data_IF_794590304967
#
_entry.id   IF_794590304967
#
_cell.length_a   1.000
_cell.length_b   1.000
_cell.length_c   1.000
_cell.angle_alpha   90.00
_cell.angle_beta   90.00
_cell.angle_gamma   90.00
#
_symmetry.space_group_name_H-M   'P 1'
#
loop_
_entity.id
_entity.type
_entity.pdbx_description
1 polymer ?
#
# COMPACT_ATOMS: atom_id res chain seq x y z
N UNK A 1 25.67 26.77 43.63
CA UNK A 1 24.98 25.49 43.32
C UNK A 1 24.03 25.34 41.73
N UNK A 2 24.50 26.44 41.14
CA UNK A 2 23.39 26.63 39.87
C UNK A 2 23.83 25.99 38.59
N UNK A 3 24.88 25.46 38.85
CA UNK A 3 25.96 24.86 37.37
C UNK A 3 25.71 23.41 37.14
N UNK A 4 25.14 22.38 37.99
CA UNK A 4 24.81 20.68 37.86
C UNK A 4 23.51 20.87 37.05
N UNK A 5 22.53 21.69 37.77
CA UNK A 5 20.87 21.55 36.82
C UNK A 5 21.18 22.08 35.14
N UNK A 6 21.47 23.08 35.00
CA UNK A 6 21.83 23.94 33.42
C UNK A 6 22.33 22.65 32.53
N UNK A 7 23.42 21.88 32.78
CA UNK A 7 24.14 21.00 32.79
C UNK A 7 22.99 19.71 32.12
N UNK A 8 22.58 19.52 33.63
CA UNK A 8 21.56 18.28 33.49
C UNK A 8 20.05 18.85 32.29
N UNK A 9 19.91 19.87 32.50
CA UNK A 9 18.45 19.99 31.43
C UNK A 9 19.37 19.99 29.97
N UNK A 10 20.65 20.81 29.54
CA UNK A 10 20.88 20.35 28.35
C UNK A 10 21.13 19.18 28.14
N UNK A 11 21.62 17.87 28.76
CA UNK A 11 21.94 16.63 28.13
C UNK A 11 20.45 16.43 28.27
N UNK A 12 19.40 16.21 28.71
CA UNK A 12 18.12 15.99 28.25
C UNK A 12 17.22 16.50 27.30
N UNK A 13 17.55 17.89 26.94
CA UNK A 13 16.93 18.55 26.10
C UNK A 13 17.54 17.91 24.54
N UNK A 14 18.83 17.74 24.46
CA UNK A 14 20.06 17.19 23.50
C UNK A 14 19.04 15.92 23.27
N UNK A 15 18.77 14.95 23.90
CA UNK A 15 18.11 13.72 23.61
C UNK A 15 16.96 13.12 23.61
N UNK A 16 16.20 14.18 24.08
CA UNK A 16 15.03 14.41 23.56
C UNK A 16 14.55 14.62 21.87
N UNK A 17 15.44 15.54 21.32
CA UNK A 17 15.87 16.24 20.36
C UNK A 17 16.41 15.38 19.20
N UNK A 18 17.41 14.66 19.66
CA UNK A 18 17.84 13.49 19.25
C UNK A 18 16.83 12.32 18.88
N UNK A 19 16.38 11.84 19.86
CA UNK A 19 15.05 11.03 19.73
C UNK A 19 14.17 11.39 18.83
N UNK A 20 13.23 12.39 18.82
CA UNK A 20 12.64 12.77 18.13
C UNK A 20 12.90 13.10 16.35
N UNK A 21 14.31 12.99 16.27
CA UNK A 21 14.98 13.44 15.40
C UNK A 21 15.05 12.07 14.72
N UNK A 22 15.32 11.14 15.41
CA UNK A 22 15.66 9.41 14.65
C UNK A 22 14.16 9.02 14.57
N UNK A 23 13.21 9.79 15.04
CA UNK A 23 11.31 9.01 14.83
C UNK A 23 11.06 9.31 13.37
N UNK A 24 11.63 11.20 13.41
CA UNK A 24 11.22 11.77 12.40
C UNK A 24 11.55 11.16 10.93
N UNK A 25 12.90 10.62 11.09
CA UNK A 25 13.45 9.31 10.27
C UNK A 25 13.18 8.50 9.76
N UNK A 26 13.16 7.99 10.75
CA UNK A 26 11.96 6.92 10.56
C UNK A 26 10.59 6.57 9.74
N UNK A 27 9.90 7.42 10.37
CA UNK A 27 8.56 7.91 9.81
C UNK A 27 8.81 8.22 8.55
N UNK A 28 9.83 8.97 7.88
CA UNK A 28 10.20 9.59 6.37
C UNK A 28 10.51 8.12 5.79
N UNK A 29 11.65 7.25 6.54
CA UNK A 29 11.81 6.24 5.64
C UNK A 29 10.50 5.39 5.42
N UNK A 30 9.82 5.19 6.50
CA UNK A 30 8.29 4.31 5.86
C UNK A 30 7.23 4.88 4.76
N UNK A 31 7.28 5.99 5.00
CA UNK A 31 6.73 6.58 3.83
C UNK A 31 6.84 6.50 2.43
N UNK A 32 8.79 6.53 2.58
CA UNK A 32 9.00 6.28 1.15
C UNK A 32 9.30 5.02 0.46
N UNK A 33 9.37 4.30 1.61
CA UNK A 33 9.78 2.78 1.15
C UNK A 33 8.03 2.00 1.08
N UNK A 34 7.07 2.55 1.66
CA UNK A 34 5.86 2.34 1.32
C UNK A 34 5.23 2.79 0.05
N UNK A 35 5.45 3.81 -0.68
CA UNK A 35 5.49 5.01 -1.93
C UNK A 35 6.48 3.95 -2.90
N UNK A 36 7.19 3.65 -2.35
CA UNK A 36 8.26 2.52 -3.76
C UNK A 36 7.87 1.43 -3.41
N UNK A 37 6.97 0.34 -2.97
CA UNK A 37 6.23 -0.30 -3.19
C UNK A 37 4.80 -0.61 -3.79
N UNK A 38 4.06 0.71 -3.56
CA UNK A 38 3.09 0.87 -4.26
C UNK A 38 3.42 1.39 -5.69
N UNK A 39 4.57 2.11 -6.33
CA UNK A 39 5.06 2.05 -7.31
C UNK A 39 5.44 0.86 -7.88
N UNK A 40 6.35 0.29 -7.50
CA UNK A 40 6.43 -1.12 -8.09
C UNK A 40 5.32 -1.58 -8.08
N UNK A 41 4.00 -1.77 -7.73
CA UNK A 41 3.18 -2.61 -7.86
C UNK A 41 2.59 -1.90 -9.36
N UNK A 42 2.55 -0.57 -9.37
CA UNK A 42 1.78 0.12 -10.59
C UNK A 42 2.60 0.12 -11.76
N UNK A 43 4.29 -0.46 -11.41
CA UNK A 43 4.83 -0.90 -12.90
C UNK A 43 5.16 -2.62 -13.21
N UNK A 44 4.49 -3.48 -12.70
CA UNK A 44 4.33 -4.73 -12.77
C UNK A 44 3.75 -4.93 -13.91
N UNK A 45 3.68 -5.34 -15.40
CA UNK A 45 2.59 -5.33 -16.64
C UNK A 45 2.31 -6.90 -17.28
N UNK A 46 3.73 -7.27 -16.24
CA UNK A 46 4.16 -8.67 -17.15
C UNK A 46 5.23 -9.79 -15.80
N UNK A 47 4.96 -10.85 -16.41
CA UNK A 47 5.79 -11.38 -15.06
C UNK A 47 7.43 -11.25 -15.12
N UNK A 48 8.02 -10.78 -16.66
CA UNK A 48 9.17 -10.05 -16.39
C UNK A 48 9.22 -8.78 -15.75
N UNK A 49 8.67 -8.22 -15.38
CA UNK A 49 8.39 -7.56 -14.90
C UNK A 49 8.28 -7.38 -13.00
N UNK A 50 7.51 -8.52 -12.75
CA UNK A 50 7.57 -9.35 -11.47
C UNK A 50 9.22 -9.66 -11.28
N UNK A 51 9.94 -10.21 -11.70
CA UNK A 51 11.12 -10.33 -11.59
C UNK A 51 11.87 -9.28 -11.32
N UNK A 52 11.86 -8.61 -11.89
CA UNK A 52 12.41 -6.86 -12.03
C UNK A 52 12.37 -6.86 -10.94
N UNK A 53 11.62 -6.35 -10.58
CA UNK A 53 10.89 -6.12 -9.63
C UNK A 53 11.48 -6.26 -8.13
N UNK A 54 11.03 -7.45 -8.04
CA UNK A 54 11.42 -8.26 -7.16
C UNK A 54 12.69 -8.34 -6.72
N UNK A 55 13.85 -8.26 -7.74
CA UNK A 55 14.88 -8.53 -7.99
C UNK A 55 15.15 -7.14 -7.12
N UNK A 56 14.95 -5.82 -7.91
CA UNK A 56 15.29 -4.59 -7.22
C UNK A 56 14.99 -4.36 -5.81
N UNK A 57 14.01 -4.79 -5.01
CA UNK A 57 13.61 -4.81 -4.12
C UNK A 57 14.27 -5.16 -2.71
N UNK A 58 14.35 -6.91 -3.44
CA UNK A 58 15.07 -7.81 -2.66
C UNK A 58 16.69 -7.39 -2.52
N UNK A 59 17.83 -6.46 -3.47
CA UNK A 59 18.82 -5.92 -3.43
C UNK A 59 18.85 -4.72 -2.29
N UNK A 60 17.34 -3.99 -1.85
CA UNK A 60 17.43 -3.09 -1.21
C UNK A 60 17.51 -3.43 0.55
N UNK A 61 16.51 -4.77 0.66
CA UNK A 61 16.14 -4.54 2.38
C UNK A 61 16.56 -5.75 2.68
N UNK A 62 17.10 -7.24 1.79
CA UNK A 62 18.00 -8.24 2.61
C UNK A 62 16.14 -9.31 2.13
N UNK A 63 16.85 -10.46 2.63
CA UNK A 63 15.87 -11.35 2.11
C UNK A 63 14.67 -11.43 3.67
N UNK A 64 14.90 -11.54 4.35
CA UNK A 64 13.51 -11.45 5.78
C UNK A 64 12.33 -10.86 4.99
N UNK A 65 12.21 -10.04 3.95
CA UNK A 65 10.79 -9.56 3.57
C UNK A 65 9.82 -9.97 3.04
N UNK A 66 10.44 -10.78 2.44
CA UNK A 66 9.79 -11.62 1.35
C UNK A 66 9.33 -13.10 1.96
N UNK A 67 7.83 -13.59 1.83
CA UNK A 67 7.72 -14.82 1.83
C UNK A 67 7.50 -15.37 0.18
N UNK A 68 8.35 -16.13 0.23
CA UNK A 68 8.03 -16.98 -1.11
C UNK A 68 7.46 -18.34 -0.63
N UNK A 69 5.79 -18.21 -1.71
CA UNK A 69 5.55 -19.61 -0.98
C UNK A 69 5.20 -20.02 -2.82
N UNK A 70 5.44 -21.70 -2.67
CA UNK A 70 5.74 -22.46 -4.01
C UNK A 70 4.56 -23.62 -3.74
N UNK A 71 3.84 -23.55 -4.29
CA UNK A 71 2.71 -25.17 -4.29
C UNK A 71 3.47 -25.71 -5.25
N UNK A 72 2.82 -26.94 -4.88
CA UNK A 72 3.51 -28.01 -5.58
C UNK A 72 2.90 -28.44 -7.32
N UNK A 73 1.94 -26.89 -7.88
CA UNK A 73 1.27 -27.18 -8.94
C UNK A 73 1.57 -25.90 -10.15
N UNK A 74 3.00 -25.57 -9.47
CA UNK A 74 3.26 -24.20 -10.51
C UNK A 74 2.93 -23.04 -9.92
N UNK A 75 2.24 -23.24 -9.09
CA UNK A 75 1.73 -21.37 -8.63
C UNK A 75 2.64 -21.18 -7.50
N UNK A 76 3.37 -19.81 -7.96
CA UNK A 76 4.05 -19.06 -6.79
C UNK A 76 3.65 -17.95 -6.48
N UNK A 77 3.63 -17.42 -5.12
CA UNK A 77 3.03 -16.00 -4.37
C UNK A 77 3.91 -15.98 -3.48
N UNK A 78 4.35 -14.17 -4.09
CA UNK A 78 5.21 -13.41 -3.44
C UNK A 78 4.67 -12.83 -2.43
N UNK A 79 5.15 -12.36 -1.16
CA UNK A 79 4.23 -11.53 0.15
C UNK A 79 5.60 -10.50 0.10
N UNK A 80 4.92 -9.16 0.30
CA UNK A 80 5.79 -8.52 0.44
C UNK A 80 4.77 -7.57 1.90
N UNK A 81 5.42 -7.19 2.78
CA UNK A 81 4.71 -6.72 4.09
C UNK A 81 5.42 -5.18 4.99
N UNK A 82 5.11 -4.11 4.27
CA UNK A 82 5.85 -2.89 5.14
C UNK A 82 4.44 -2.50 6.80
N UNK A 83 5.06 -2.43 7.73
CA UNK A 83 4.31 -2.30 9.17
C UNK A 83 5.02 -1.00 9.71
N UNK A 84 4.58 0.01 10.65
CA UNK A 84 4.85 1.16 11.10
C UNK A 84 5.22 0.58 12.79
N UNK A 85 5.32 -0.89 13.07
CA UNK A 85 5.60 -1.57 14.35
C UNK A 85 6.56 -0.73 15.66
N UNK A 86 7.73 0.03 15.56
CA UNK A 86 8.54 0.73 15.80
C UNK A 86 7.40 1.54 16.32
N UNK A 87 6.43 2.82 15.64
CA UNK A 87 6.17 4.14 16.22
C UNK A 87 4.53 3.12 17.22
N UNK A 88 3.97 1.94 16.42
CA UNK A 88 3.03 1.58 16.89
C UNK A 88 3.51 1.24 18.68
N UNK A 89 4.49 0.58 19.04
CA UNK A 89 5.08 0.07 20.00
C UNK A 89 4.92 0.92 20.87
N UNK A 90 5.68 2.60 20.39
CA UNK A 90 6.10 3.65 20.94
C UNK A 90 4.83 4.57 21.14
N UNK A 91 3.40 3.90 20.93
CA UNK A 91 2.26 4.67 21.05
C UNK A 91 2.08 5.35 20.37
N UNK A 92 3.04 6.19 19.35
CA UNK A 92 3.01 7.55 18.47
C UNK A 92 1.59 7.07 17.65
N UNK A 93 1.56 6.32 17.20
CA UNK A 93 -0.15 6.30 16.02
C UNK A 93 -0.12 4.70 16.03
N UNK A 94 -1.48 4.39 15.60
CA UNK A 94 -2.09 3.22 15.38
C UNK A 94 -1.03 2.29 14.84
N UNK A 95 -1.49 1.10 14.49
CA UNK A 95 -0.82 -0.21 14.14
C UNK A 95 -1.28 0.17 12.18
N UNK A 96 -0.42 0.11 11.10
CA UNK A 96 -0.86 0.53 9.93
C UNK A 96 0.29 -0.93 8.94
N UNK A 97 -0.34 -1.57 8.09
CA UNK A 97 0.01 -2.34 7.68
C UNK A 97 0.15 -1.70 5.73
N UNK A 98 1.30 -2.54 5.13
CA UNK A 98 0.95 -2.09 3.52
C UNK A 98 1.39 -3.40 3.39
N UNK A 99 1.09 -4.42 2.74
CA UNK A 99 1.11 -5.76 1.70
C UNK A 99 0.96 -5.41 0.35
N UNK A 100 1.90 -6.28 -0.04
CA UNK A 100 2.00 -6.63 -1.64
C UNK A 100 1.63 -7.83 -1.86
N UNK A 101 0.65 -8.97 -2.53
CA UNK A 101 0.99 -10.02 -3.22
C UNK A 101 0.62 -10.54 -4.97
N UNK A 102 2.04 -10.91 -5.35
CA UNK A 102 1.64 -11.27 -6.32
C UNK A 102 1.73 -12.78 -6.55
N UNK A 103 0.66 -13.17 -7.51
CA UNK A 103 0.87 -15.20 -7.75
C UNK A 103 0.80 -14.72 -8.84
N UNK A 104 1.82 -15.67 -9.38
CA UNK A 104 2.21 -16.13 -10.96
C UNK A 104 1.51 -18.06 -10.82
N UNK A 105 1.03 -18.55 -12.04
CA UNK A 105 0.90 -19.34 -12.30
C UNK A 105 1.14 -20.18 -13.99
N UNK A 106 1.75 -21.41 -13.46
CA UNK A 106 2.29 -21.46 -14.96
C UNK A 106 3.23 -20.66 -15.36
N UNK A 107 3.81 -19.53 -14.43
CA UNK A 107 4.91 -18.52 -15.29
C UNK A 107 3.96 -17.17 -15.78
N UNK A 108 2.83 -17.30 -15.69
CA UNK A 108 2.22 -16.38 -16.38
C UNK A 108 1.35 -15.77 -15.01
N UNK A 109 1.62 -13.89 -14.79
CA UNK A 109 1.29 -13.35 -14.30
C UNK A 109 -0.59 -13.30 -13.83
N UNK A 110 -1.17 -13.73 -12.47
CA UNK A 110 -2.88 -13.68 -12.43
C UNK A 110 -2.70 -13.12 -11.77
N UNK A 111 -2.39 -12.41 -10.59
CA UNK A 111 -2.98 -11.09 -10.28
C UNK A 111 -1.77 -10.39 -9.42
N UNK A 112 -1.68 -9.13 -9.07
CA UNK A 112 -1.18 -8.24 -7.84
C UNK A 112 -2.47 -7.74 -7.02
N UNK A 113 -2.47 -7.56 -5.79
CA UNK A 113 -2.99 -7.10 -4.70
C UNK A 113 -1.59 -6.37 -3.95
N UNK A 114 -2.59 -5.34 -3.81
CA UNK A 114 -2.03 -4.25 -2.93
C UNK A 114 -3.40 -3.86 -1.83
N UNK A 115 -2.78 -4.23 -0.46
CA UNK A 115 -3.65 -3.75 0.84
C UNK A 115 -2.85 -3.22 1.81
N UNK A 116 -4.03 -1.44 2.01
CA UNK A 116 -2.98 -1.20 3.05
C UNK A 116 -4.38 -0.98 4.20
N UNK A 117 -3.80 -1.29 5.40
CA UNK A 117 -5.02 -1.30 6.62
C UNK A 117 -4.10 -0.83 7.98
N UNK A 118 -5.30 0.45 8.31
CA UNK A 118 -5.01 1.15 9.54
C UNK A 118 -6.08 0.81 10.75
N UNK A 119 -5.29 0.17 11.85
CA UNK A 119 -5.97 0.05 12.99
C UNK A 119 -5.92 -1.48 13.76
N UNK A 120 -6.18 -1.83 14.81
CA UNK A 120 -5.74 -3.00 15.95
C UNK A 120 -6.80 -4.00 15.65
N UNK A 121 -8.16 -3.46 15.51
CA UNK A 121 -9.41 -4.60 15.93
C UNK A 121 -10.36 -4.27 14.49
N UNK A 122 -10.30 -6.03 13.85
CA UNK A 122 -11.42 -5.97 12.65
C UNK A 122 -12.67 -4.94 12.28
N UNK A 123 -13.32 -4.87 14.07
CA UNK A 123 -14.14 -3.40 13.81
C UNK A 123 -14.33 -1.76 13.77
N UNK A 124 -12.54 -2.06 14.06
CA UNK A 124 -12.20 -0.80 13.61
C UNK A 124 -10.72 -0.29 12.53
N UNK A 125 -10.85 -1.71 12.44
CA UNK A 125 -9.65 -1.59 10.93
C UNK A 125 -10.17 -1.01 9.97
N UNK A 126 -9.40 0.42 9.18
CA UNK A 126 -9.90 0.71 8.01
C UNK A 126 -9.10 0.10 7.02
N UNK A 127 -9.18 -0.10 5.68
CA UNK A 127 -8.74 -1.18 4.81
C UNK A 127 -9.23 -0.79 3.40
N UNK A 128 -8.09 -0.61 2.52
CA UNK A 128 -8.45 -0.60 1.10
C UNK A 128 -7.43 -1.91 0.28
N UNK A 129 -8.36 -3.10 -0.23
CA UNK A 129 -7.66 -4.26 -0.79
C UNK A 129 -7.62 -3.22 -2.36
N UNK A 130 -6.62 -3.59 -3.31
CA UNK A 130 -6.24 -2.77 -4.51
C UNK A 130 -6.43 -4.25 -5.16
N UNK A 131 -6.81 -4.75 -6.26
CA UNK A 131 -6.47 -6.32 -6.97
C UNK A 131 -6.76 -6.03 -8.27
N UNK A 132 -5.31 -6.14 -9.47
CA UNK A 132 -5.00 -6.08 -10.66
C UNK A 132 -5.11 -7.43 -11.40
N UNK A 133 -6.21 -8.06 -11.85
CA UNK A 133 -6.27 -9.12 -12.59
C UNK A 133 -5.50 -9.16 -14.04
N UNK A 134 -4.70 -10.41 -14.21
CA UNK A 134 -3.86 -10.94 -15.58
C UNK A 134 -4.37 -11.76 -16.11
N UNK A 135 -5.19 -11.95 -17.28
CA UNK A 135 -5.36 -13.26 -18.30
C UNK A 135 -6.88 -13.01 -17.93
N UNK A 136 -7.61 -14.12 -18.76
CA UNK A 136 -9.03 -13.97 -19.16
C UNK A 136 -10.60 -14.47 -18.06
N UNK A 137 -9.89 -15.02 -16.95
CA UNK A 137 -10.50 -14.64 -15.49
C UNK A 137 -10.20 -14.02 -15.06
N UNK A 138 -9.96 -12.67 -15.77
CA UNK A 138 -10.33 -10.99 -15.01
C UNK A 138 -11.85 -10.30 -14.94
N UNK A 139 -11.80 -9.64 -14.10
CA UNK A 139 -13.66 -9.19 -13.70
C UNK A 139 -13.19 -8.26 -15.10
N UNK A 140 -14.04 -8.31 -15.96
CA UNK A 140 -14.07 -7.17 -17.38
C UNK A 140 -14.48 -5.83 -17.01
N UNK A 141 -14.73 -5.42 -15.92
CA UNK A 141 -14.61 -4.18 -15.21
C UNK A 141 -13.98 -4.01 -14.15
N UNK A 142 -13.58 -2.40 -13.77
CA UNK A 142 -13.48 -1.41 -12.81
C UNK A 142 -14.26 -1.46 -11.84
N UNK A 143 -14.17 -2.17 -10.69
CA UNK A 143 -14.97 -2.19 -9.73
C UNK A 143 -14.46 -1.66 -8.24
N UNK A 144 -15.39 -0.85 -7.37
CA UNK A 144 -15.15 -0.87 -6.27
C UNK A 144 -16.47 -1.14 -5.59
N UNK A 145 -16.12 -2.36 -4.55
CA UNK A 145 -17.13 -3.08 -3.45
C UNK A 145 -17.35 -1.78 -2.47
N UNK A 146 -18.18 -1.15 -1.92
CA UNK A 146 -18.42 -0.51 -0.74
C UNK A 146 -18.62 -1.06 0.64
N UNK A 147 -19.37 -2.69 0.31
CA UNK A 147 -20.34 -3.26 1.12
C UNK A 147 -21.02 -2.35 2.54
N UNK A 148 -21.36 -1.06 1.53
CA UNK A 148 -22.15 -0.13 2.85
C UNK A 148 -21.38 0.13 4.50
N UNK A 149 -19.59 -0.11 3.83
CA UNK A 149 -18.61 -0.05 4.93
C UNK A 149 -18.04 1.17 4.67
N UNK A 150 -18.12 2.54 5.04
CA UNK A 150 -16.76 3.31 4.91
C UNK A 150 -15.33 3.48 5.27
N UNK A 151 -15.36 2.14 6.42
CA UNK A 151 -13.73 1.90 6.42
C UNK A 151 -13.37 0.52 5.34
N UNK A 152 -14.16 0.22 4.83
CA UNK A 152 -13.38 -1.09 4.24
C UNK A 152 -14.05 -0.92 2.77
N UNK A 153 -12.51 -0.88 1.61
CA UNK A 153 -12.51 -0.90 0.00
C UNK A 153 -12.33 -1.94 -0.53
N UNK A 154 -12.88 -2.25 -1.57
CA UNK A 154 -11.87 -3.35 -2.34
C UNK A 154 -12.56 -2.63 -3.64
N UNK A 155 -10.69 -2.76 -4.87
CA UNK A 155 -10.76 -2.09 -5.80
C UNK A 155 -10.57 -3.16 -6.81
N UNK A 156 -11.23 -3.29 -7.85
CA UNK A 156 -11.09 -4.66 -7.98
C UNK A 156 -10.80 -4.45 -9.57
N UNK A 157 -9.97 -4.85 -10.62
CA UNK A 157 -9.46 -4.24 -11.99
C UNK A 157 -8.81 -5.15 -12.88
N UNK A 158 -9.38 -5.17 -14.40
CA UNK A 158 -8.54 -6.28 -15.70
C UNK A 158 -6.66 -5.07 -15.64
N UNK A 159 -6.22 -6.04 -15.93
CA UNK A 159 -4.40 -5.08 -16.27
C UNK A 159 -5.15 -4.37 -17.83
N UNK A 160 -6.65 -4.66 -18.51
CA UNK A 160 -6.71 -3.90 -19.33
C UNK A 160 -7.31 -2.59 -19.09
N UNK A 161 -7.21 -2.20 -17.91
CA UNK A 161 -7.68 -0.74 -17.64
C UNK A 161 -6.58 0.27 -17.79
N UNK A 162 -7.16 1.60 -18.21
CA UNK A 162 -6.42 2.88 -18.93
C UNK A 162 -5.22 2.79 -17.31
N UNK A 163 -4.44 3.52 -17.59
CA UNK A 163 -3.50 4.56 -17.36
C UNK A 163 -3.95 5.07 -15.86
N UNK A 164 -4.80 5.54 -16.33
CA UNK A 164 -5.28 6.94 -15.45
C UNK A 164 -6.40 6.30 -14.41
N UNK A 165 -6.74 5.37 -14.59
CA UNK A 165 -7.47 4.31 -13.61
C UNK A 165 -6.45 3.63 -12.70
N UNK A 166 -5.52 2.82 -13.49
CA UNK A 166 -4.73 1.80 -12.86
C UNK A 166 -3.93 2.90 -11.87
N UNK A 167 -3.38 4.34 -12.19
CA UNK A 167 -2.89 5.34 -11.44
C UNK A 167 -3.59 5.60 -10.57
N UNK A 168 -5.11 6.19 -10.31
CA UNK A 168 -5.97 6.15 -9.36
C UNK A 168 -6.07 4.67 -8.15
N UNK A 169 -6.15 3.61 -8.81
CA UNK A 169 -6.28 2.71 -7.78
C UNK A 169 -5.01 2.40 -7.34
N UNK A 170 -4.01 2.69 -7.41
CA UNK A 170 -2.77 2.83 -6.47
C UNK A 170 -2.29 3.85 -6.35
N UNK A 171 -2.99 5.01 -6.06
CA UNK A 171 -2.87 6.20 -5.51
C UNK A 171 -3.18 6.26 -3.36
N UNK A 172 -2.76 5.11 -3.23
CA UNK A 172 -2.67 4.85 -1.71
C UNK A 172 -1.92 6.06 -0.53
N UNK A 173 -2.41 6.55 0.33
CA UNK A 173 -1.49 7.43 0.81
C UNK A 173 -0.99 6.72 1.58
N UNK A 174 0.40 6.98 1.81
CA UNK A 174 1.58 6.49 2.90
C UNK A 174 1.33 7.06 3.87
N UNK A 175 0.92 8.59 4.28
CA UNK A 175 0.41 9.25 5.43
C UNK A 175 0.32 8.38 6.92
N UNK A 176 -1.00 7.90 6.25
CA UNK A 176 -1.40 6.51 7.32
C UNK A 176 -0.77 5.92 8.42
N UNK A 177 0.72 5.73 7.73
CA UNK A 177 1.84 5.24 8.62
C UNK A 177 1.82 5.99 9.78
N UNK A 178 2.01 7.18 9.75
CA UNK A 178 2.89 8.24 10.91
C UNK A 178 1.51 9.57 11.00
N UNK A 179 0.60 9.61 10.72
CA UNK A 179 -0.79 10.16 11.11
C UNK A 179 -0.95 9.83 12.78
N UNK A 180 -0.99 10.92 13.26
CA UNK A 180 -1.91 10.62 14.61
C UNK A 180 -2.97 10.32 14.63
N UNK A 181 -3.89 9.22 15.50
CA UNK A 181 -4.69 8.84 15.40
C UNK A 181 -5.08 7.88 14.23
N UNK A 182 -4.45 7.64 13.19
CA UNK A 182 -4.29 7.03 11.95
C UNK A 182 -5.38 7.28 10.81
N UNK A 183 -5.33 6.42 10.08
CA UNK A 183 -6.43 6.66 9.12
C UNK A 183 -7.54 5.82 9.37
N UNK A 184 -8.94 6.31 9.23
CA UNK A 184 -10.05 6.41 10.05
C UNK A 184 -11.26 5.48 8.78
N UNK A 185 -11.18 5.79 7.94
CA UNK A 185 -11.49 5.54 6.35
C UNK A 185 -10.91 4.61 5.91
N UNK A 186 -12.05 4.25 4.41
CA UNK A 186 -10.98 3.89 3.01
C UNK A 186 -10.86 4.75 2.28
N UNK A 187 -11.54 6.31 2.35
CA UNK A 187 -11.19 7.12 1.74
C UNK A 187 -10.31 7.90 1.99
N UNK A 188 -9.60 8.06 3.49
CA UNK A 188 -8.74 8.64 3.74
C UNK A 188 -7.13 7.53 3.60
N UNK A 189 -7.64 6.19 3.25
CA UNK A 189 -6.42 5.54 3.12
C UNK A 189 -6.17 5.35 1.78
N UNK A 190 -7.07 5.67 0.73
CA UNK A 190 -7.41 5.47 -1.21
C UNK A 190 -8.49 7.25 -1.19
N UNK A 191 -8.01 7.98 -1.65
CA UNK A 191 -8.28 9.29 -1.65
C UNK A 191 -9.18 9.26 -2.84
N UNK A 192 -10.72 9.76 -3.02
CA UNK A 192 -11.24 9.74 -4.20
C UNK A 192 -11.90 7.92 -4.15
N UNK A 193 -11.57 6.80 -3.43
CA UNK A 193 -12.18 5.37 -3.73
C UNK A 193 -13.38 5.60 -4.39
N UNK A 194 -14.48 6.36 -3.72
CA UNK A 194 -15.64 6.23 -4.48
C UNK A 194 -16.16 6.70 -5.51
N UNK A 195 -15.61 7.44 -6.25
CA UNK A 195 -15.43 8.44 -7.73
C UNK A 195 -14.85 7.47 -8.56
N UNK A 196 -14.66 6.83 -8.41
CA UNK A 196 -13.65 5.49 -9.02
C UNK A 196 -14.29 4.78 -10.37
N UNK A 197 -15.52 4.51 -9.61
CA UNK A 197 -16.58 3.92 -10.11
C UNK A 197 -17.29 4.30 -11.22
N UNK A 198 -16.93 5.53 -11.53
CA UNK A 198 -17.51 6.25 -12.30
C UNK A 198 -17.24 6.41 -13.55
N UNK A 199 -17.97 5.63 -14.57
CA UNK A 199 -17.53 5.53 -16.18
C UNK A 199 -17.35 6.54 -16.42
N UNK A 200 -16.31 7.33 -16.88
CA UNK A 200 -15.16 7.73 -17.76
C UNK A 200 -16.54 8.09 -18.73
N UNK A 201 -17.41 8.82 -19.07
CA UNK A 201 -18.86 9.04 -19.04
C UNK A 201 -18.32 8.98 -20.90
N UNK A 202 -18.55 7.49 -21.63
CA UNK A 202 -18.31 7.85 -23.02
C UNK A 202 -19.45 8.45 -24.01
N UNK A 203 -19.42 9.64 -23.62
CA UNK A 203 -20.02 10.85 -24.51
C UNK A 203 -19.38 10.86 -25.56
N UNK A 204 -19.15 10.05 -26.63
CA UNK A 204 -18.63 9.77 -27.98
C UNK A 204 -18.36 8.62 -28.44
N UNK A 205 -19.45 7.97 -28.87
CA UNK A 205 -19.43 7.00 -29.94
C UNK A 205 -21.11 6.19 -30.37
N UNK A 206 -22.08 7.00 -30.29
CA UNK A 206 -23.08 7.27 -31.50
C UNK A 206 -22.59 8.05 -32.07
N UNK A 207 -21.73 8.34 -33.03
CA UNK A 207 -21.60 8.31 -34.42
C UNK A 207 -22.61 7.53 -34.71
N UNK A 208 -23.90 8.07 -35.48
CA UNK A 208 -24.76 7.91 -36.37
C UNK A 208 -24.20 7.91 -37.85
N UNK A 209 -24.28 6.19 -38.39
CA UNK A 209 -24.15 5.60 -39.65
C UNK A 209 -24.84 4.93 -40.19
N UNK A 210 -26.08 4.55 -40.83
CA UNK A 210 -27.10 5.56 -41.93
C UNK A 210 -28.00 5.52 -41.54
#
# INVERSE_FOLDING_TARGET
>A
MRTPLLRALFWLTAGILLFAGGLTIYAMRLRSLSQKLINSASEIHSTADVERQIAILRNRRGLDFWQDSSAQNGDQTYEVRIENGLLHRLRVVPPTMLGMTIAIHDGNLRYIIVTMFAGRKPSTTSGVWVQEWFGSDSVSAFHVNDNRKPWKATVEFSSAASAAQRGKAFSLNTNCFVKLGGCKSAEEILPGVWLLTSPVSSKLDRQSYP
#
